data_IF_633583643750
#
_entry.id   IF_633583643750
#
_cell.length_a   1.000
_cell.length_b   1.000
_cell.length_c   1.000
_cell.angle_alpha   90.00
_cell.angle_beta   90.00
_cell.angle_gamma   90.00
#
_symmetry.space_group_name_H-M   'P 1'
#
loop_
_entity.id
_entity.type
_entity.pdbx_description
1 polymer ?
#
# COMPACT_ATOMS: atom_id res chain seq x y z
N UNK A 1 -19.27 -4.98 -4.35
CA UNK A 1 -19.06 -3.58 -3.86
C UNK A 1 -17.85 -3.25 -4.61
N UNK A 2 -17.91 -1.79 -5.52
CA UNK A 2 -17.87 -1.26 -6.21
C UNK A 2 -16.63 -0.70 -5.53
N UNK A 3 -15.15 0.05 -5.98
CA UNK A 3 -14.34 0.42 -5.29
C UNK A 3 -14.67 2.17 -5.46
N UNK A 4 -14.52 3.44 -4.26
CA UNK A 4 -14.84 4.41 -4.86
C UNK A 4 -13.05 5.22 -5.40
N UNK A 5 -13.59 5.70 -6.49
CA UNK A 5 -12.90 6.55 -7.70
C UNK A 5 -11.81 7.42 -6.61
N UNK A 6 -10.00 7.25 -6.68
CA UNK A 6 -9.46 7.77 -5.76
C UNK A 6 -9.31 9.72 -5.60
N UNK A 7 -9.48 9.93 -5.02
CA UNK A 7 -9.25 11.73 -4.58
C UNK A 7 -7.71 11.58 -4.59
N UNK A 8 -7.41 11.95 -6.00
CA UNK A 8 -5.50 12.63 -6.30
C UNK A 8 -5.11 13.14 -5.52
N UNK A 9 -6.06 14.38 -5.63
CA UNK A 9 -5.68 15.84 -5.45
C UNK A 9 -5.40 15.52 -3.77
N UNK A 10 -5.88 15.06 -3.04
CA UNK A 10 -5.98 14.94 -1.74
C UNK A 10 -4.28 14.22 -1.11
N UNK A 11 -4.97 12.99 -2.28
CA UNK A 11 -3.45 11.99 -1.85
C UNK A 11 -2.34 11.94 -2.41
N UNK A 12 -1.76 13.44 -3.36
CA UNK A 12 -0.67 13.61 -3.63
C UNK A 12 0.32 14.42 -2.91
N UNK A 13 -0.54 15.46 -1.62
CA UNK A 13 -0.15 15.59 -0.72
C UNK A 13 0.00 15.31 0.58
N UNK A 14 -0.13 14.03 0.26
CA UNK A 14 0.84 12.91 1.38
C UNK A 14 1.88 12.27 0.90
N UNK A 15 2.72 12.19 2.08
CA UNK A 15 4.31 11.71 1.82
C UNK A 15 4.46 10.51 2.57
N UNK A 16 4.19 9.99 3.33
CA UNK A 16 3.91 8.97 4.54
C UNK A 16 2.65 7.91 4.04
N UNK A 17 2.28 6.84 3.78
CA UNK A 17 1.47 6.22 3.74
C UNK A 17 1.51 4.85 4.50
N UNK A 18 0.16 4.30 5.08
CA UNK A 18 -0.12 2.91 5.22
C UNK A 18 0.26 1.72 4.26
N UNK A 19 0.38 0.26 4.47
CA UNK A 19 0.48 -0.53 3.73
C UNK A 19 -0.77 -0.54 2.86
N UNK A 20 -2.21 -0.48 3.55
CA UNK A 20 -3.48 -0.58 2.81
C UNK A 20 -3.70 0.32 2.30
N UNK A 21 -3.46 1.51 2.58
CA UNK A 21 -3.79 3.09 1.90
C UNK A 21 -2.92 2.60 0.46
N UNK A 22 -1.56 2.37 0.77
CA UNK A 22 -0.72 2.70 -0.63
C UNK A 22 -0.71 1.02 -1.71
N UNK A 23 -1.87 0.03 -1.15
CA UNK A 23 -1.91 -0.97 -1.55
C UNK A 23 -3.33 -0.75 -2.03
N UNK A 24 -4.48 -0.08 -1.66
CA UNK A 24 -5.54 0.52 -2.57
C UNK A 24 -5.78 1.62 -3.47
N UNK A 25 -4.34 2.18 -3.26
CA UNK A 25 -3.90 3.65 -4.32
C UNK A 25 -3.29 3.07 -5.13
N UNK A 26 -2.28 2.05 -5.01
CA UNK A 26 -1.68 1.00 -6.39
C UNK A 26 -2.61 0.79 -7.34
N UNK A 27 -3.89 0.02 -6.56
CA UNK A 27 -5.12 -0.38 -7.49
C UNK A 27 -5.99 0.87 -8.11
N UNK A 28 -5.25 2.20 -8.12
CA UNK A 28 -6.66 3.05 -8.47
C UNK A 28 -8.05 2.63 -7.72
N UNK A 29 -7.92 2.46 -6.53
CA UNK A 29 -9.10 2.38 -5.24
C UNK A 29 -9.19 3.28 -4.53
N UNK A 30 -9.69 4.10 -3.68
CA UNK A 30 -9.71 4.94 -2.34
C UNK A 30 -9.35 4.54 -1.22
N UNK A 31 -8.45 4.49 -0.40
CA UNK A 31 -8.55 3.61 0.95
C UNK A 31 -9.72 3.52 1.64
N UNK A 32 -10.12 2.13 2.21
CA UNK A 32 -10.84 2.21 3.52
C UNK A 32 -10.12 3.04 4.52
N UNK A 33 -10.88 3.60 5.44
CA UNK A 33 -10.65 3.99 6.84
C UNK A 33 -10.18 2.87 7.56
N UNK A 34 -9.03 3.37 8.13
CA UNK A 34 -8.18 2.32 8.93
C UNK A 34 -8.74 2.41 10.44
N UNK A 35 -9.04 1.02 10.80
CA UNK A 35 -8.95 -0.25 10.57
C UNK A 35 -9.83 -0.45 10.04
N UNK A 36 -9.63 -1.63 8.74
CA UNK A 36 -10.59 -2.37 8.20
C UNK A 36 -10.86 -2.85 8.95
N UNK A 37 -12.17 -3.21 9.29
CA UNK A 37 -13.56 -3.86 9.73
C UNK A 37 -13.03 -5.61 9.58
N UNK A 38 -13.28 -6.01 10.81
CA UNK A 38 -13.18 -7.56 10.33
C UNK A 38 -14.42 -8.14 9.64
N UNK A 39 -15.03 -7.87 9.40
CA UNK A 39 -15.73 -8.28 8.50
C UNK A 39 -16.37 -7.62 7.29
N UNK A 40 -15.17 -6.79 6.89
CA UNK A 40 -15.03 -6.41 4.97
C UNK A 40 -13.77 -7.00 4.96
N UNK A 41 -13.96 -7.58 3.90
CA UNK A 41 -12.87 -8.52 2.78
C UNK A 41 -12.21 -7.64 2.15
N UNK A 42 -11.07 -7.29 1.80
CA UNK A 42 -10.73 -6.31 0.86
C UNK A 42 -10.61 -7.08 -0.34
N UNK A 43 -10.96 -6.21 -1.49
CA UNK A 43 -10.53 -7.18 -3.16
C UNK A 43 -9.14 -7.80 -2.93
N UNK A 44 -9.19 -8.67 -3.70
CA UNK A 44 -8.17 -10.18 -3.74
C UNK A 44 -6.99 -9.04 -4.39
N UNK A 45 -7.10 -8.52 -5.31
CA UNK A 45 -6.08 -7.72 -6.14
C UNK A 45 -5.39 -6.91 -4.97
N UNK A 46 -6.15 -6.11 -4.35
CA UNK A 46 -5.56 -5.06 -2.87
C UNK A 46 -4.96 -5.84 -2.30
N UNK A 47 -5.38 -6.77 -1.69
CA UNK A 47 -4.58 -7.64 -1.22
C UNK A 47 -3.15 -8.54 -1.06
N UNK A 48 -3.27 -8.82 -3.02
CA UNK A 48 -2.56 -9.44 -3.47
C UNK A 48 -0.92 -7.90 -3.14
N UNK A 49 -1.65 -7.00 -3.86
CA UNK A 49 -0.17 -6.01 -4.12
C UNK A 49 0.46 -5.76 -2.60
N UNK A 50 -0.74 -5.72 -1.19
CA UNK A 50 -0.22 -5.32 -0.13
C UNK A 50 0.99 -5.97 0.32
N UNK A 51 0.99 -7.60 0.05
CA UNK A 51 1.97 -8.75 0.05
C UNK A 51 3.07 -8.80 -0.65
N UNK A 52 2.79 -8.16 -2.31
CA UNK A 52 4.16 -7.68 -3.41
C UNK A 52 5.14 -6.56 -2.17
N UNK A 53 3.92 -5.17 -2.32
CA UNK A 53 4.36 -4.39 -1.39
C UNK A 53 5.05 -4.17 -0.43
N UNK A 54 5.17 -5.61 0.58
CA UNK A 54 5.63 -5.47 1.75
C UNK A 54 7.11 -6.48 1.82
N UNK A 55 7.03 -6.96 0.36
CA UNK A 55 8.28 -8.29 0.53
C UNK A 55 9.46 -7.31 -0.40
N UNK A 56 8.92 -6.28 -1.13
CA UNK A 56 9.78 -5.38 -2.22
C UNK A 56 10.06 -3.98 -1.76
N UNK A 57 9.08 -3.31 -1.23
CA UNK A 57 9.85 -1.91 -0.77
C UNK A 57 9.57 -1.95 0.82
N UNK A 58 11.10 -1.68 1.03
CA UNK A 58 11.44 -1.56 2.45
C UNK A 58 10.72 -0.26 2.95
N UNK A 59 10.68 -0.51 4.71
CA UNK A 59 10.19 0.51 5.81
C UNK A 59 10.87 1.71 5.78
N UNK A 60 10.17 3.00 5.40
CA UNK A 60 10.63 4.48 5.15
C UNK A 60 11.51 4.64 6.02
N UNK A 61 11.40 4.60 7.95
CA UNK A 61 12.27 4.54 8.30
C UNK A 61 13.58 3.66 8.68
N UNK A 62 13.25 2.12 8.73
CA UNK A 62 14.31 1.30 9.19
C UNK A 62 15.01 0.70 7.94
N UNK A 63 14.89 1.37 6.67
CA UNK A 63 15.06 0.26 5.30
C UNK A 63 14.89 -0.72 5.23
N UNK A 64 14.49 -1.65 6.05
CA UNK A 64 14.28 -2.85 6.10
C UNK A 64 13.34 -3.46 5.28
N UNK A 65 13.42 -4.61 4.86
CA UNK A 65 12.25 -5.41 4.14
C UNK A 65 11.11 -6.43 5.11
N UNK A 66 10.24 -6.77 4.70
CA UNK A 66 9.41 -7.34 5.20
C UNK A 66 10.00 -9.11 5.19
N UNK A 67 10.44 -9.70 5.91
CA UNK A 67 10.72 -10.96 5.80
C UNK A 67 10.06 -12.14 6.38
N UNK A 68 9.22 -12.67 5.58
CA UNK A 68 8.24 -13.53 5.88
C UNK A 68 8.62 -14.64 6.39
N UNK A 69 9.68 -15.11 6.93
CA UNK A 69 10.61 -15.90 7.54
C UNK A 69 10.55 -16.61 8.99
N UNK A 70 9.92 -15.68 9.53
CA UNK A 70 9.68 -15.65 11.09
C UNK A 70 8.04 -16.35 11.27
N UNK A 71 6.96 -16.50 10.74
CA UNK A 71 5.97 -16.68 11.22
C UNK A 71 4.70 -17.64 11.21
N UNK A 72 4.48 -17.95 12.46
CA UNK A 72 3.72 -19.00 13.02
C UNK A 72 2.03 -18.21 12.73
N UNK A 73 1.20 -19.53 12.33
CA UNK A 73 -0.13 -19.49 11.75
C UNK A 73 -1.05 -19.26 12.94
N UNK A 74 -0.52 -18.81 14.01
CA UNK A 74 -1.27 -18.68 15.50
C UNK A 74 -1.53 -16.68 16.01
N UNK A 75 -0.76 -16.39 15.13
CA UNK A 75 -0.97 -14.43 15.05
C UNK A 75 -1.74 -13.67 14.12
N UNK A 76 -2.94 -14.31 14.18
CA UNK A 76 -4.06 -13.80 12.91
C UNK A 76 -3.69 -12.39 13.88
N UNK A 77 -3.17 -11.82 12.41
CA UNK A 77 -2.73 -9.92 12.44
C UNK A 77 -1.50 -9.24 13.31
N UNK A 78 -1.40 -8.23 12.65
CA UNK A 78 -0.52 -7.14 13.38
C UNK A 78 -1.02 -5.97 13.23
N UNK A 79 -1.45 -5.90 14.41
CA UNK A 79 -1.42 -4.12 14.56
C UNK A 79 0.01 -3.57 14.56
N UNK A 80 0.87 -4.21 14.01
CA UNK A 80 2.29 -3.72 13.23
C UNK A 80 2.45 -3.00 12.18
N UNK A 81 1.34 -3.05 11.16
CA UNK A 81 1.06 -2.45 10.41
C UNK A 81 -0.02 -1.46 9.79
N UNK A 82 -0.80 -1.43 10.98
CA UNK A 82 -1.34 -0.05 10.93
C UNK A 82 -0.47 1.32 11.09
N UNK A 83 -0.66 2.20 10.49
CA UNK A 83 0.46 3.36 10.82
C UNK A 83 1.30 3.48 9.82
N UNK A 84 2.25 4.58 9.26
CA UNK A 84 2.57 4.92 8.00
C UNK A 84 4.06 3.58 8.08
N UNK A 85 4.40 3.26 7.00
CA UNK A 85 5.39 2.65 6.18
C UNK A 85 6.24 2.93 5.26
N UNK A 86 5.55 3.03 4.06
CA UNK A 86 5.99 3.52 2.45
C UNK A 86 5.96 5.19 2.60
N UNK A 87 7.29 5.61 2.07
CA UNK A 87 7.07 7.04 1.72
C UNK A 87 6.99 6.92 0.09
N UNK A 88 6.14 8.14 -0.18
CA UNK A 88 5.76 8.44 -1.47
C UNK A 88 7.41 8.45 -2.34
N UNK A 89 8.84 8.87 -1.96
CA UNK A 89 9.47 8.56 -3.21
C UNK A 89 10.16 6.71 -3.15
N UNK A 90 10.60 6.42 -2.07
CA UNK A 90 10.49 5.08 -2.48
C UNK A 90 8.96 4.38 -3.10
N UNK A 91 7.72 4.97 -2.82
CA UNK A 91 6.83 4.16 -3.73
C UNK A 91 7.01 4.24 -5.19
N UNK A 92 7.12 6.07 -5.74
CA UNK A 92 7.67 6.00 -6.66
C UNK A 92 8.89 5.59 -7.56
N UNK A 93 9.69 5.28 -6.86
CA UNK A 93 10.90 4.54 -7.30
C UNK A 93 10.66 3.24 -7.94
N UNK A 94 9.89 2.31 -6.49
CA UNK A 94 9.39 1.16 -6.54
C UNK A 94 8.12 1.01 -8.01
N UNK A 95 7.64 1.91 -8.43
CA UNK A 95 6.39 1.73 -8.87
C UNK A 95 6.84 2.18 -10.59
N UNK A 96 7.78 2.77 -10.38
CA UNK A 96 8.69 3.09 -12.63
C UNK A 96 9.20 1.37 -12.40
N UNK A 97 10.01 0.71 -11.76
CA UNK A 97 10.33 -0.07 -11.83
C UNK A 97 8.96 -1.48 -12.00
N UNK A 98 8.13 -1.48 -11.61
CA UNK A 98 7.30 -2.85 -11.43
C UNK A 98 6.05 -1.96 -12.65
N UNK A 99 5.66 -0.68 -12.42
CA UNK A 99 4.81 -0.64 -13.60
C UNK A 99 5.85 0.19 -14.86
N UNK A 100 5.20 0.28 -15.82
CA UNK A 100 6.05 0.97 -17.39
C UNK A 100 5.22 2.49 -16.58
N UNK A 101 6.19 3.05 -16.85
CA UNK A 101 6.35 4.86 -16.85
C UNK A 101 4.69 5.56 -17.23
N UNK A 102 4.20 4.41 -18.17
CA UNK A 102 2.83 4.73 -18.73
C UNK A 102 1.70 4.69 -17.96
N UNK A 103 2.33 3.84 -16.66
CA UNK A 103 0.80 2.87 -16.02
C UNK A 103 0.72 3.34 -14.68
N UNK A 104 2.17 4.35 -14.07
CA UNK A 104 1.76 4.74 -12.80
C UNK A 104 0.31 4.89 -12.27
N UNK A 105 0.05 4.72 -11.28
CA UNK A 105 -0.80 5.06 -10.08
C UNK A 105 -1.13 6.48 -10.26
N UNK A 106 -2.33 7.13 -10.03
CA UNK A 106 -2.36 8.44 -10.38
C UNK A 106 -1.89 9.21 -9.17
N UNK A 107 -2.54 8.76 -7.83
CA UNK A 107 -1.79 9.49 -6.71
C UNK A 107 0.28 9.75 -6.80
N UNK A 108 0.64 8.79 -7.43
CA UNK A 108 1.76 9.06 -7.66
C UNK A 108 2.23 9.86 -9.29
N UNK A 109 1.68 9.70 -9.97
CA UNK A 109 2.15 10.84 -11.21
C UNK A 109 1.79 12.42 -10.62
N UNK A 110 2.98 12.70 -11.30
CA UNK A 110 3.41 14.49 -10.98
C UNK A 110 3.03 15.49 -12.30
N UNK A 111 2.10 14.75 -13.43
CA UNK A 111 2.17 15.60 -14.59
C UNK A 111 1.15 16.35 -14.50
#
# INVERSE_FOLDING_TARGET
>A
MELEVVDKDYWQTIDVFSVWQTAFLMCNAEPWDEPISANRMPPAKVEKLRTILLNNVAHFETGELFTSGGWSCKSQRPAQLSGDYFSRSMLLVWAKDYFSMTSLPEFLDNS
#
